data_IF_887994139230
#
_entry.id   IF_887994139230
#
_cell.length_a   1.000
_cell.length_b   1.000
_cell.length_c   1.000
_cell.angle_alpha   90.00
_cell.angle_beta   90.00
_cell.angle_gamma   90.00
#
_symmetry.space_group_name_H-M   'P 1'
#
loop_
_entity.id
_entity.type
_entity.pdbx_description
1 polymer ?
#
# COMPACT_ATOMS: atom_id res chain seq x y z
N UNK A 1 17.24 21.17 -4.27
CA UNK A 1 16.28 20.08 -4.06
C UNK A 1 15.71 19.08 -2.78
N UNK A 2 15.04 18.70 -2.49
CA UNK A 2 15.14 17.28 -1.19
C UNK A 2 15.11 16.31 -2.07
N UNK A 3 15.57 15.22 -1.35
CA UNK A 3 15.88 13.79 -2.66
C UNK A 3 14.43 13.47 -2.39
N UNK A 4 13.46 12.84 -2.92
CA UNK A 4 12.55 12.34 -3.54
C UNK A 4 12.64 11.27 -2.46
N UNK A 5 12.03 10.78 -1.52
CA UNK A 5 12.05 9.81 -0.36
C UNK A 5 11.34 8.68 -0.61
N UNK A 6 12.27 7.83 -0.06
CA UNK A 6 12.33 6.25 -0.53
C UNK A 6 11.18 5.57 -0.03
N UNK A 7 10.15 4.68 -0.37
CA UNK A 7 9.06 4.51 -0.54
C UNK A 7 9.01 3.08 -0.64
N UNK A 8 8.24 1.88 -0.41
CA UNK A 8 7.60 0.53 -0.17
C UNK A 8 6.14 1.04 -0.55
N UNK A 9 5.57 0.34 -1.93
CA UNK A 9 4.14 0.96 -1.80
C UNK A 9 3.50 -0.78 -1.66
N UNK A 10 2.35 -0.84 -0.58
CA UNK A 10 1.65 -2.34 -0.27
C UNK A 10 0.40 -2.10 -0.90
N UNK A 11 0.06 -2.22 -2.13
CA UNK A 11 -1.17 -2.26 -2.76
C UNK A 11 -2.13 -3.63 -2.80
N UNK A 12 -3.88 -3.59 -2.43
CA UNK A 12 -4.49 -4.51 -2.84
C UNK A 12 -5.73 -4.24 -2.28
N UNK A 13 -6.99 -5.24 -2.48
CA UNK A 13 -8.11 -4.48 -1.84
C UNK A 13 -8.48 -4.42 -0.59
N UNK A 14 -9.42 -4.19 0.14
CA UNK A 14 -9.89 -4.12 1.14
C UNK A 14 -10.12 -5.48 1.89
N UNK A 15 -9.63 -6.11 3.27
CA UNK A 15 -9.57 -7.23 3.34
C UNK A 15 -8.56 -8.35 3.56
N UNK A 16 -7.66 -8.05 1.92
CA UNK A 16 -7.10 -8.23 1.81
C UNK A 16 -5.07 -8.88 2.49
N UNK A 17 -5.45 -8.51 3.74
CA UNK A 17 -4.38 -8.47 4.55
C UNK A 17 -3.46 -7.54 4.96
N UNK A 18 -3.03 -6.80 4.10
CA UNK A 18 -2.19 -5.77 4.13
C UNK A 18 -1.56 -5.20 5.63
N UNK A 19 -2.35 -4.85 6.22
CA UNK A 19 -2.01 -4.07 7.59
C UNK A 19 -1.65 -4.94 8.09
N UNK A 20 -2.21 -6.36 8.33
CA UNK A 20 -1.84 -7.76 9.12
C UNK A 20 -0.10 -7.82 8.99
N UNK A 21 0.23 -7.73 7.42
CA UNK A 21 1.28 -8.24 6.58
C UNK A 21 2.09 -7.18 7.16
N UNK A 22 2.28 -5.34 6.82
CA UNK A 22 2.65 -4.74 7.44
C UNK A 22 3.14 -5.00 8.92
N UNK A 23 2.24 -5.38 10.00
CA UNK A 23 2.17 -5.46 10.79
C UNK A 23 3.20 -6.78 11.31
N UNK A 24 3.13 -7.82 10.95
CA UNK A 24 4.11 -8.72 10.89
C UNK A 24 5.58 -8.29 10.46
N UNK A 25 5.67 -8.02 9.39
CA UNK A 25 7.17 -7.44 8.67
C UNK A 25 7.50 -6.45 9.74
N UNK A 26 6.88 -5.55 10.35
CA UNK A 26 7.42 -4.37 11.25
C UNK A 26 6.59 -4.53 12.23
N UNK A 27 6.68 -4.93 13.61
CA UNK A 27 6.24 -5.28 14.31
C UNK A 27 5.93 -4.07 15.32
N UNK A 28 6.67 -3.27 15.09
CA UNK A 28 7.67 -1.76 15.55
C UNK A 28 6.26 -0.82 15.68
N UNK A 29 5.33 -1.26 14.00
CA UNK A 29 4.70 -0.15 13.34
C UNK A 29 3.85 -0.10 14.04
N UNK A 30 3.28 1.59 14.66
CA UNK A 30 1.76 1.66 14.66
C UNK A 30 0.62 1.67 13.92
N UNK A 31 0.65 0.36 13.48
CA UNK A 31 -0.73 -0.30 12.02
C UNK A 31 -2.00 0.49 12.59
N UNK A 32 -2.12 0.82 12.27
CA UNK A 32 -3.84 1.03 11.96
C UNK A 32 -4.88 -0.10 11.01
N UNK A 33 -5.83 -0.28 12.25
CA UNK A 33 -6.79 -1.21 11.45
C UNK A 33 -7.62 -0.63 10.09
N UNK A 34 -7.85 0.57 10.66
CA UNK A 34 -9.24 1.49 10.29
C UNK A 34 -8.74 1.80 8.72
N UNK A 35 -9.75 1.80 7.62
CA UNK A 35 -9.63 2.05 6.13
C UNK A 35 -9.13 3.28 6.19
N UNK A 36 -7.75 3.97 5.32
CA UNK A 36 -7.55 5.17 4.89
C UNK A 36 -8.76 5.70 3.89
N UNK A 37 -8.44 6.77 3.49
CA UNK A 37 -9.29 7.46 2.95
C UNK A 37 -8.87 7.15 1.57
N UNK A 38 -7.37 7.71 0.82
CA UNK A 38 -6.55 7.30 -0.24
C UNK A 38 -5.54 6.65 -0.28
N UNK A 39 -4.42 6.74 1.15
CA UNK A 39 -3.29 5.87 1.62
C UNK A 39 -3.13 5.60 2.90
N UNK A 40 -2.11 5.09 3.50
CA UNK A 40 -1.68 5.69 4.87
C UNK A 40 0.05 5.33 4.32
N UNK A 41 0.63 6.09 5.32
CA UNK A 41 2.51 6.01 5.17
C UNK A 41 3.00 5.78 6.70
N UNK A 42 3.41 4.66 7.23
CA UNK A 42 4.09 4.42 7.87
C UNK A 42 5.60 4.89 7.71
N UNK A 43 6.16 4.90 8.99
CA UNK A 43 7.84 5.88 8.86
C UNK A 43 8.20 4.50 9.91
N UNK A 44 9.77 3.95 9.10
CA UNK A 44 10.42 2.78 9.53
C UNK A 44 11.69 3.32 10.13
N UNK A 45 12.36 2.91 10.72
CA UNK A 45 13.43 3.56 12.03
C UNK A 45 14.18 3.40 11.21
N UNK A 46 14.41 3.02 9.93
CA UNK A 46 15.64 2.52 8.85
C UNK A 46 15.24 3.47 7.63
N UNK A 47 14.44 4.68 7.35
CA UNK A 47 14.25 5.56 6.75
C UNK A 47 13.89 5.45 5.49
N UNK A 48 13.41 4.24 5.93
CA UNK A 48 12.28 3.84 4.45
C UNK A 48 10.49 4.30 5.05
N UNK A 49 9.70 4.63 4.01
CA UNK A 49 8.51 4.65 4.18
C UNK A 49 7.47 3.17 3.61
N UNK A 50 6.70 3.01 4.13
CA UNK A 50 5.69 1.84 3.69
C UNK A 50 4.86 2.51 3.60
N UNK A 51 4.10 2.52 2.66
CA UNK A 51 2.90 3.52 1.66
C UNK A 51 1.55 2.38 1.34
N UNK A 52 0.94 1.85 2.43
CA UNK A 52 -0.57 0.94 2.46
C UNK A 52 -1.69 1.82 1.21
N UNK A 53 -1.74 1.75 0.40
CA UNK A 53 -2.97 1.66 -0.47
C UNK A 53 -3.58 0.88 -0.59
N UNK A 54 -5.03 1.16 -0.71
CA UNK A 54 -6.18 0.38 -1.51
C UNK A 54 -6.70 0.53 -2.78
N UNK A 55 -6.69 -1.00 -3.02
CA UNK A 55 -6.62 -0.82 -4.77
C UNK A 55 -8.08 -1.22 -4.92
N UNK A 56 -8.58 0.26 -5.54
CA UNK A 56 -9.76 0.61 -5.99
C UNK A 56 -9.33 0.78 -7.53
N UNK A 57 -10.17 0.84 -8.70
CA UNK A 57 -9.75 1.49 -9.75
C UNK A 57 -8.73 2.61 -9.91
N UNK A 58 -9.27 3.48 -8.90
CA UNK A 58 -8.20 5.03 -8.83
C UNK A 58 -6.98 4.36 -7.97
N UNK A 59 -6.14 3.50 -7.92
CA UNK A 59 -4.81 3.25 -7.24
C UNK A 59 -4.04 3.50 -8.01
N UNK A 60 -3.74 4.09 -8.93
CA UNK A 60 -2.76 4.35 -10.12
C UNK A 60 -2.86 6.15 -9.61
N UNK A 61 -4.36 6.92 -9.87
CA UNK A 61 -4.49 7.71 -9.65
C UNK A 61 -3.84 8.18 -8.63
N UNK A 62 -4.19 7.74 -6.85
CA UNK A 62 -3.81 7.74 -5.80
C UNK A 62 -1.87 7.93 -5.81
N UNK A 63 -1.53 6.95 -6.74
CA UNK A 63 0.24 6.97 -6.67
C UNK A 63 1.11 7.97 -7.58
N UNK A 64 -0.16 8.67 -8.79
CA UNK A 64 -0.03 9.60 -9.51
C UNK A 64 -0.01 11.24 -8.83
N UNK A 65 -0.92 11.03 -7.63
CA UNK A 65 -1.36 12.23 -6.79
C UNK A 65 -0.49 12.55 -5.57
N UNK A 66 0.77 11.31 -5.30
CA UNK A 66 1.41 11.63 -4.43
C UNK A 66 2.92 12.25 -4.21
N UNK A 67 3.34 12.63 -3.27
CA UNK A 67 4.43 13.12 -2.98
C UNK A 67 5.29 13.09 -3.58
N UNK A 68 6.41 13.53 -4.34
CA UNK A 68 7.80 13.00 -4.87
C UNK A 68 8.24 11.85 -4.45
N UNK A 69 7.90 10.59 -3.97
CA UNK A 69 8.06 10.07 -3.73
C UNK A 69 9.06 8.77 -5.05
N UNK A 70 10.14 8.42 -4.54
CA UNK A 70 11.11 7.43 -5.42
C UNK A 70 10.63 5.84 -4.53
N UNK A 71 9.58 5.46 -5.08
CA UNK A 71 8.96 3.84 -5.40
C UNK A 71 10.11 2.84 -5.15
N UNK A 72 10.80 1.79 -4.73
CA UNK A 72 11.94 1.29 -4.71
C UNK A 72 11.50 -0.13 -5.13
N UNK A 73 10.42 -0.73 -3.72
CA UNK A 73 9.34 -1.96 -3.82
C UNK A 73 7.73 -1.86 -4.19
N UNK A 74 7.55 -1.78 -5.35
CA UNK A 74 6.00 -2.36 -5.33
C UNK A 74 5.53 -3.99 -5.02
N UNK A 75 4.06 -3.74 -3.90
CA UNK A 75 4.02 -5.27 -3.29
C UNK A 75 2.46 -4.94 -3.70
N UNK A 76 1.91 -6.20 -4.53
CA UNK A 76 0.66 -6.58 -4.68
C UNK A 76 -0.12 -7.72 -3.79
N UNK A 77 -0.88 -7.14 -2.70
CA UNK A 77 -1.51 -8.10 -1.86
C UNK A 77 -2.95 -8.34 -2.74
N UNK A 78 -3.42 -9.94 -2.74
CA UNK A 78 -4.00 -10.45 -3.29
C UNK A 78 -4.50 -11.31 -2.22
N UNK A 79 -6.07 -11.76 -2.01
CA UNK A 79 -6.30 -12.74 -0.73
C UNK A 79 -7.09 -13.87 -1.72
N UNK A 80 -6.45 -15.21 -2.32
CA UNK A 80 -6.47 -16.30 -2.32
C UNK A 80 -7.97 -16.71 -2.45
N UNK A 81 -8.50 -16.65 -1.46
CA UNK A 81 -9.94 -16.89 -0.52
C UNK A 81 -11.24 -15.76 -1.05
N UNK A 82 -10.65 -14.67 -2.05
CA UNK A 82 -11.74 -13.97 -2.49
C UNK A 82 -11.53 -14.00 -4.17
N UNK A 83 -12.92 -14.71 -4.40
CA UNK A 83 -13.06 -14.33 -5.48
C UNK A 83 -13.66 -13.30 -5.74
N UNK A 84 -13.04 -12.89 -7.33
CA UNK A 84 -13.31 -11.22 -8.22
C UNK A 84 -14.05 -11.93 -9.31
N UNK A 85 -15.34 -11.62 -9.49
CA UNK A 85 -15.83 -12.16 -10.81
C UNK A 85 -14.81 -11.27 -12.22
N UNK A 86 -13.88 -12.44 -12.81
CA UNK A 86 -13.32 -12.05 -13.92
C UNK A 86 -14.28 -11.80 -15.18
N UNK A 87 -14.62 -10.85 -15.93
CA UNK A 87 -15.38 -10.23 -16.65
C UNK A 87 -14.24 -10.55 -17.98
N UNK A 88 -14.88 -12.14 -18.41
CA UNK A 88 -13.68 -12.60 -19.98
C UNK A 88 -13.56 -11.58 -20.80
N UNK A 89 -14.19 -10.28 -20.84
CA UNK A 89 -14.43 -9.50 -21.89
C UNK A 89 -12.90 -8.08 -22.27
N UNK A 90 -12.47 -8.02 -21.35
CA UNK A 90 -11.59 -6.90 -21.34
C UNK A 90 -10.15 -7.77 -22.07
#
# INVERSE_FOLDING_TARGET
MSAAQKVIVVAGPKGAGKSTLIKALFPELPVRFAEPFLYRVYETSKGCRIVEVQAKDEALRVLLAAPPWRISVGIALVDATQQVAVNPLV
#
